data_IF_623173047813
#
_entry.id   IF_623173047813
#
_cell.length_a   1.000
_cell.length_b   1.000
_cell.length_c   1.000
_cell.angle_alpha   90.00
_cell.angle_beta   90.00
_cell.angle_gamma   90.00
#
_symmetry.space_group_name_H-M   'P 1'
#
loop_
_entity.id
_entity.type
_entity.pdbx_description
1 polymer ?
#
# COMPACT_ATOMS: atom_id res chain seq x y z
N UNK A 1 -39.91 17.64 21.15
CA UNK A 1 -39.42 17.08 21.55
C UNK A 1 -38.61 15.44 20.97
N UNK A 2 -39.36 14.86 20.39
CA UNK A 2 -38.64 13.29 19.40
C UNK A 2 -38.03 14.46 18.29
N UNK A 3 -38.46 14.99 17.53
CA UNK A 3 -38.20 15.95 16.40
C UNK A 3 -36.78 16.69 17.24
N UNK A 4 -36.20 17.20 17.94
CA UNK A 4 -35.29 17.82 18.82
C UNK A 4 -34.28 17.03 18.55
N UNK A 5 -34.84 15.59 19.00
CA UNK A 5 -33.54 14.74 19.52
C UNK A 5 -32.97 13.88 18.59
N UNK A 6 -33.65 13.73 17.46
CA UNK A 6 -33.63 12.99 15.99
C UNK A 6 -32.86 14.65 15.19
N UNK A 7 -32.88 16.05 15.30
CA UNK A 7 -31.91 16.43 14.66
C UNK A 7 -30.64 16.81 15.82
N UNK A 8 -30.77 16.56 16.82
CA UNK A 8 -29.72 16.60 17.66
C UNK A 8 -28.70 15.44 17.80
N UNK A 9 -29.07 13.92 17.23
CA UNK A 9 -28.41 13.06 16.81
C UNK A 9 -28.04 13.46 15.15
N UNK A 10 -28.70 14.17 14.54
CA UNK A 10 -27.69 14.23 12.63
C UNK A 10 -26.64 14.95 12.94
N UNK A 11 -27.03 16.10 13.82
CA UNK A 11 -25.81 17.39 14.19
C UNK A 11 -24.53 16.80 14.80
N UNK A 12 -24.91 15.89 15.81
CA UNK A 12 -23.82 15.22 15.72
C UNK A 12 -22.82 13.75 14.89
N UNK A 13 -24.19 13.55 14.24
CA UNK A 13 -23.34 12.68 13.27
C UNK A 13 -22.33 13.19 12.51
N UNK A 14 -22.89 14.44 11.63
CA UNK A 14 -22.22 15.61 11.05
C UNK A 14 -21.27 16.07 11.16
N UNK A 15 -20.95 16.17 12.88
CA UNK A 15 -20.06 16.84 12.46
C UNK A 15 -18.64 15.86 13.36
N UNK A 16 -19.10 14.70 13.87
CA UNK A 16 -18.30 13.47 13.85
C UNK A 16 -17.18 13.11 12.37
N UNK A 17 -18.53 13.23 11.24
CA UNK A 17 -18.23 13.51 9.57
C UNK A 17 -17.08 14.21 9.32
N UNK A 18 -17.59 15.61 9.27
CA UNK A 18 -16.40 16.79 9.63
C UNK A 18 -15.11 16.93 10.32
N UNK A 19 -14.87 16.47 11.51
CA UNK A 19 -13.82 15.46 12.19
C UNK A 19 -13.13 14.93 12.14
N UNK A 20 -13.50 13.61 11.20
CA UNK A 20 -12.41 12.85 10.85
C UNK A 20 -12.16 12.89 9.49
N UNK A 21 -13.02 13.99 8.67
CA UNK A 21 -12.26 14.62 7.69
C UNK A 21 -11.35 15.44 8.08
N UNK A 22 -11.41 16.35 8.48
CA UNK A 22 -10.44 17.22 8.78
C UNK A 22 -9.12 16.72 9.03
N UNK A 23 -9.21 15.82 9.78
CA UNK A 23 -7.62 14.60 10.45
C UNK A 23 -6.95 13.94 9.40
N UNK A 24 -8.18 13.26 8.34
CA UNK A 24 -7.83 12.61 7.38
C UNK A 24 -6.96 13.33 5.94
N UNK A 25 -7.17 14.76 5.96
CA UNK A 25 -6.69 15.31 4.86
C UNK A 25 -5.97 16.55 5.55
N UNK A 26 -5.24 16.48 6.41
CA UNK A 26 -4.21 17.29 7.08
C UNK A 26 -3.00 16.69 6.79
N UNK A 27 -2.17 17.18 6.00
CA UNK A 27 -0.94 16.38 5.62
C UNK A 27 0.34 16.91 6.50
N UNK A 28 0.11 17.69 7.70
CA UNK A 28 1.01 17.35 8.29
C UNK A 28 1.22 16.46 9.73
N UNK A 29 0.18 16.03 9.89
CA UNK A 29 -0.90 15.16 11.29
C UNK A 29 -0.88 13.75 10.80
N UNK A 30 -0.95 13.88 9.68
CA UNK A 30 -1.53 12.43 8.89
C UNK A 30 -1.10 12.01 7.11
N UNK A 31 -0.54 10.84 6.91
CA UNK A 31 0.43 10.47 6.06
C UNK A 31 -0.58 8.79 5.62
N UNK A 32 -0.97 8.62 4.30
CA UNK A 32 -1.14 7.81 3.76
C UNK A 32 -0.31 7.01 3.02
N UNK A 33 -0.24 5.27 3.09
CA UNK A 33 0.82 4.30 1.91
C UNK A 33 -0.20 3.62 1.82
N UNK A 34 0.10 3.38 0.40
CA UNK A 34 -0.76 1.90 -0.34
C UNK A 34 0.43 0.90 -0.10
N UNK A 35 0.64 -0.50 0.53
CA UNK A 35 0.92 -1.61 0.57
C UNK A 35 0.51 -2.31 -0.68
N UNK A 36 1.01 -2.98 -2.28
CA UNK A 36 0.51 -3.88 -3.20
C UNK A 36 2.00 -4.57 -3.21
N UNK A 37 0.95 -5.54 -3.81
CA UNK A 37 2.19 -6.87 -4.78
C UNK A 37 2.09 -6.56 -6.11
N UNK A 38 3.08 -7.52 -6.95
CA UNK A 38 3.19 -7.61 -8.33
C UNK A 38 2.25 -8.30 -8.77
N UNK A 39 1.21 -7.68 -9.30
CA UNK A 39 0.04 -8.93 -9.41
C UNK A 39 -1.07 -7.46 -10.38
N UNK A 40 -1.51 -7.75 -11.61
CA UNK A 40 -2.10 -6.91 -12.12
C UNK A 40 -2.97 -6.47 -11.58
N UNK A 41 -3.86 -7.42 -11.16
CA UNK A 41 -5.20 -6.51 -10.55
C UNK A 41 -5.18 -5.79 -9.08
N UNK A 42 -4.17 -6.29 -8.55
CA UNK A 42 -3.71 -5.18 -7.30
C UNK A 42 -3.05 -3.96 -8.00
N UNK A 43 -2.45 -3.70 -9.07
CA UNK A 43 -1.60 -2.41 -9.66
C UNK A 43 -3.01 -1.67 -9.69
N UNK A 44 -4.09 -2.45 -10.57
CA UNK A 44 -5.13 -1.51 -10.75
C UNK A 44 -6.26 -0.84 -9.41
N UNK A 45 -6.12 -1.91 -9.17
CA UNK A 45 -7.30 -1.55 -7.72
C UNK A 45 -6.96 -0.34 -6.79
N UNK A 46 -5.40 -0.58 -6.61
CA UNK A 46 -4.42 0.19 -6.43
C UNK A 46 -4.87 1.36 -6.73
N UNK A 47 -4.66 1.79 -8.08
CA UNK A 47 -5.00 2.71 -9.05
C UNK A 47 -6.20 3.76 -8.54
N UNK A 48 -7.22 2.89 -8.56
CA UNK A 48 -8.55 3.54 -8.44
C UNK A 48 -8.94 4.02 -7.12
N UNK A 49 -8.42 3.26 -6.11
CA UNK A 49 -8.17 3.92 -4.70
C UNK A 49 -7.35 5.00 -4.60
N UNK A 50 -6.16 5.06 -5.01
CA UNK A 50 -5.42 6.42 -5.45
C UNK A 50 -6.17 7.56 -6.00
N UNK A 51 -6.82 7.41 -6.95
CA UNK A 51 -7.67 8.37 -7.21
C UNK A 51 -9.03 8.69 -6.62
N UNK A 52 -9.85 7.55 -5.51
CA UNK A 52 -10.07 8.08 -5.06
C UNK A 52 -9.92 8.71 -3.59
N UNK A 53 -8.93 8.73 -3.19
CA UNK A 53 -8.08 9.43 -2.11
C UNK A 53 -7.82 10.59 -2.67
N UNK A 54 -7.03 10.87 -4.11
CA UNK A 54 -7.13 12.30 -4.08
C UNK A 54 -8.74 13.44 -4.19
N UNK A 55 -9.39 12.52 -4.65
CA UNK A 55 -10.98 13.12 -5.09
C UNK A 55 -11.16 13.71 -3.49
N UNK A 56 -10.99 12.86 -2.56
CA UNK A 56 -11.30 13.48 -0.49
C UNK A 56 -10.17 14.20 -0.57
N UNK A 57 -9.23 14.56 -0.99
CA UNK A 57 -7.91 15.53 -0.89
C UNK A 57 -7.44 14.78 0.18
N UNK A 58 -7.11 13.40 0.65
CA UNK A 58 -6.34 12.58 1.09
C UNK A 58 -5.22 12.44 1.02
N UNK A 59 -4.17 12.71 2.04
CA UNK A 59 -2.48 12.98 1.75
C UNK A 59 -2.26 11.73 1.40
N UNK A 60 -1.87 11.11 -0.40
CA UNK A 60 -1.00 9.71 -0.58
C UNK A 60 0.81 10.56 -0.16
N UNK A 61 1.32 9.68 0.79
CA UNK A 61 2.96 10.09 0.75
C UNK A 61 3.69 9.11 0.34
N UNK A 62 3.43 7.62 -0.14
CA UNK A 62 3.82 6.64 -1.05
C UNK A 62 3.20 5.66 -0.77
N UNK A 63 3.75 4.51 -1.87
CA UNK A 63 3.60 3.11 -2.11
C UNK A 63 4.69 2.23 -1.65
N UNK A 64 4.66 1.22 -0.95
CA UNK A 64 5.13 -0.39 -0.81
C UNK A 64 5.19 -1.27 -1.85
N UNK A 65 5.89 -1.77 -2.47
CA UNK A 65 6.13 -2.59 -3.09
C UNK A 65 6.41 -4.33 -2.33
N UNK A 66 5.17 -4.93 -1.95
CA UNK A 66 5.49 -6.46 -1.02
C UNK A 66 5.59 -7.64 -1.53
N UNK A 67 6.55 -8.66 -1.29
CA UNK A 67 6.22 -9.77 -1.58
C UNK A 67 7.50 -9.98 -2.93
N UNK A 68 8.33 -9.27 -3.53
CA UNK A 68 9.18 -9.05 -4.38
C UNK A 68 10.05 -10.18 -4.67
N UNK A 69 9.98 -11.00 -5.58
CA UNK A 69 10.63 -11.92 -5.60
C UNK A 69 12.04 -11.61 -5.72
N UNK A 70 13.03 -12.51 -4.58
CA UNK A 70 14.63 -12.29 -4.91
C UNK A 70 15.01 -12.70 -6.26
N UNK A 71 15.91 -11.62 -6.78
CA UNK A 71 16.96 -12.23 -7.90
C UNK A 71 17.91 -13.25 -7.83
N UNK A 72 18.12 -14.31 -8.64
CA UNK A 72 19.02 -15.37 -8.56
C UNK A 72 19.80 -15.25 -9.65
N UNK A 73 21.05 -15.29 -9.27
CA UNK A 73 22.29 -15.42 -10.15
C UNK A 73 21.76 -16.36 -11.38
N UNK A 74 22.35 -15.50 -12.06
CA UNK A 74 22.38 -16.78 -13.95
C UNK A 74 22.76 -18.00 -13.73
N UNK A 75 23.74 -17.64 -12.80
CA UNK A 75 25.04 -19.45 -12.72
C UNK A 75 23.77 -20.15 -11.94
N UNK A 76 22.50 -20.43 -10.93
CA UNK A 76 22.12 -20.95 -10.72
C UNK A 76 20.73 -21.66 -11.13
N UNK A 77 20.52 -23.09 -11.81
CA UNK A 77 19.53 -23.76 -11.95
C UNK A 77 18.70 -24.09 -11.59
N UNK A 78 17.31 -23.13 -11.86
CA UNK A 78 16.17 -22.81 -11.32
C UNK A 78 15.17 -23.13 -12.09
N UNK A 79 14.34 -23.78 -11.39
CA UNK A 79 13.23 -24.52 -12.11
C UNK A 79 12.39 -23.88 -13.13
N UNK A 80 11.79 -24.21 -14.26
CA UNK A 80 11.07 -23.59 -15.48
C UNK A 80 10.00 -22.77 -14.86
N UNK A 81 9.02 -23.39 -14.32
CA UNK A 81 8.13 -22.73 -13.10
C UNK A 81 8.07 -21.49 -12.76
N UNK A 82 9.49 -21.86 -11.43
CA UNK A 82 10.14 -20.21 -10.67
C UNK A 82 10.77 -19.18 -12.16
N UNK A 83 11.75 -19.85 -12.81
CA UNK A 83 11.79 -18.71 -14.07
C UNK A 83 10.55 -18.13 -14.74
N UNK A 84 9.45 -18.89 -14.81
CA UNK A 84 8.31 -18.15 -15.65
C UNK A 84 7.66 -17.04 -14.85
N UNK A 85 7.50 -17.73 -13.20
CA UNK A 85 6.84 -16.59 -11.47
C UNK A 85 8.19 -15.50 -11.92
N UNK A 86 9.31 -15.66 -11.95
CA UNK A 86 10.39 -14.12 -11.85
C UNK A 86 10.03 -13.44 -13.00
N UNK A 87 9.95 -14.04 -14.11
CA UNK A 87 10.07 -13.19 -15.73
C UNK A 87 8.22 -12.20 -15.58
N UNK A 88 7.25 -13.24 -15.22
CA UNK A 88 5.34 -12.38 -15.21
C UNK A 88 5.71 -11.55 -13.88
N UNK A 89 6.44 -11.51 -12.61
CA UNK A 89 6.74 -10.46 -11.73
C UNK A 89 7.56 -9.53 -12.32
N UNK A 90 8.22 -9.41 -12.93
CA UNK A 90 9.48 -8.36 -13.16
C UNK A 90 8.75 -7.77 -14.43
N UNK A 91 7.43 -8.34 -15.06
CA UNK A 91 6.70 -7.71 -15.61
C UNK A 91 5.87 -6.16 -15.29
N UNK A 92 4.83 -7.07 -13.75
CA UNK A 92 4.38 -6.32 -13.20
C UNK A 92 5.09 -4.93 -12.33
N UNK A 93 6.49 -5.51 -11.85
CA UNK A 93 7.34 -4.81 -11.65
C UNK A 93 7.36 -3.56 -12.30
N UNK A 94 7.72 -3.72 -13.47
CA UNK A 94 8.09 -2.49 -14.71
C UNK A 94 6.81 -1.73 -14.85
N UNK A 95 5.67 -2.42 -14.35
CA UNK A 95 4.41 -1.53 -14.44
C UNK A 95 4.37 -0.53 -13.73
N UNK A 96 4.60 -1.41 -12.22
CA UNK A 96 4.40 -0.47 -10.92
C UNK A 96 5.17 0.54 -10.76
N UNK A 97 6.54 0.55 -11.44
CA UNK A 97 7.76 1.65 -11.90
C UNK A 97 7.09 2.41 -12.52
N UNK A 98 6.54 2.16 -13.12
CA UNK A 98 5.84 3.15 -14.47
C UNK A 98 4.86 3.89 -14.18
N UNK A 99 3.92 3.25 -13.64
CA UNK A 99 2.59 4.13 -12.93
C UNK A 99 2.65 4.65 -11.74
N UNK A 100 3.64 4.17 -10.60
CA UNK A 100 3.84 5.09 -9.38
C UNK A 100 5.01 5.61 -9.07
N UNK A 101 5.91 5.46 -9.86
CA UNK A 101 7.15 5.93 -10.40
C UNK A 101 8.28 6.52 -8.61
N UNK A 102 8.30 7.91 -8.88
CA UNK A 102 9.26 7.98 -7.46
C UNK A 102 8.76 8.08 -6.69
N UNK A 103 7.05 7.60 -6.34
CA UNK A 103 6.75 7.89 -5.46
C UNK A 103 6.66 6.43 -4.22
N UNK A 104 7.27 5.43 -4.96
CA UNK A 104 7.66 4.22 -4.49
C UNK A 104 8.45 4.47 -3.69
N UNK A 105 8.50 4.10 -2.26
CA UNK A 105 9.16 4.15 -0.97
C UNK A 105 10.42 3.19 -0.58
N UNK A 106 9.21 1.77 -0.89
CA UNK A 106 10.19 0.49 -0.30
C UNK A 106 9.94 -0.63 -1.60
N UNK A 107 10.26 -1.59 -1.53
CA UNK A 107 10.27 -2.72 -2.35
C UNK A 107 10.89 -4.12 -1.07
N UNK A 108 9.80 -4.61 -0.34
CA UNK A 108 10.17 -5.63 0.70
C UNK A 108 9.88 -7.26 0.27
N UNK A 109 11.42 -7.74 -0.17
CA UNK A 109 11.19 -9.12 -0.72
C UNK A 109 10.21 -10.32 -0.23
N UNK A 110 9.89 -11.24 -1.03
CA UNK A 110 9.48 -12.16 -0.10
C UNK A 110 9.91 -12.53 0.75
N UNK A 111 9.79 -12.91 1.92
CA UNK A 111 10.55 -13.86 2.82
C UNK A 111 10.43 -15.32 2.86
N UNK A 112 11.60 -16.41 3.40
CA UNK A 112 11.29 -17.69 3.39
C UNK A 112 10.06 -18.64 4.47
N UNK A 113 9.19 -17.57 5.61
CA UNK A 113 8.59 -17.74 6.78
C UNK A 113 7.28 -16.94 6.87
N UNK A 114 6.89 -17.27 7.21
CA UNK A 114 5.59 -15.85 7.96
C UNK A 114 6.47 -15.29 8.75
N UNK A 115 6.04 -13.67 8.77
CA UNK A 115 6.52 -12.70 9.65
C UNK A 115 5.77 -12.81 10.85
N UNK A 116 6.64 -13.82 11.82
CA UNK A 116 6.26 -14.04 13.46
C UNK A 116 7.03 -13.93 14.30
N UNK A 117 7.04 -13.09 15.11
CA UNK A 117 8.25 -12.48 16.32
C UNK A 117 8.43 -11.54 16.06
N UNK A 118 9.25 -10.31 16.86
CA UNK A 118 10.26 -9.35 17.23
C UNK A 118 11.01 -9.27 16.43
N UNK A 119 11.80 -10.46 16.06
CA UNK A 119 13.03 -10.31 14.76
C UNK A 119 12.35 -10.72 13.63
N UNK A 120 11.74 -11.09 12.86
CA UNK A 120 10.85 -11.27 11.79
C UNK A 120 10.52 -9.82 11.55
N UNK A 121 9.74 -8.69 12.40
CA UNK A 121 9.21 -7.73 12.46
C UNK A 121 10.38 -6.71 12.01
N UNK A 122 11.28 -6.48 12.81
CA UNK A 122 13.01 -5.89 12.53
C UNK A 122 13.39 -6.25 11.29
N UNK A 123 13.21 -7.15 10.74
CA UNK A 123 13.75 -7.59 9.15
C UNK A 123 13.21 -7.00 8.21
N UNK A 124 11.83 -6.83 8.12
CA UNK A 124 10.60 -6.22 7.93
C UNK A 124 11.08 -4.52 7.36
N UNK A 125 11.05 -4.12 9.08
CA UNK A 125 11.52 -2.70 9.26
C UNK A 125 12.49 -2.28 8.42
N UNK A 126 13.70 -3.03 8.40
CA UNK A 126 15.12 -2.67 7.88
C UNK A 126 15.11 -2.31 6.67
N UNK A 127 13.88 -2.85 5.33
CA UNK A 127 13.50 -2.89 4.39
C UNK A 127 12.97 -1.73 4.35
N UNK A 128 11.77 -1.68 4.99
CA UNK A 128 11.01 0.00 4.53
C UNK A 128 11.97 1.02 4.87
N UNK A 129 12.67 1.33 6.62
CA UNK A 129 13.37 2.31 6.87
C UNK A 129 14.94 2.30 6.31
N UNK A 130 15.86 1.51 5.57
CA UNK A 130 16.93 1.24 4.96
C UNK A 130 17.55 2.11 4.06
#
# INVERSE_FOLDING_TARGET
MDEDAILGELLYIKDRIQASSRILTDREHTAFFFVLVPEGMIIQDTQKAAELFSRFKVPLSGYVVNRVLPEFPETQEIPEYLRHRLEMQGQYLTEIRQTFGGQILAEVPELERDVTGLNMISRVADFLCG
#
